data_IF_762084771562
#
_entry.id   IF_762084771562
#
_cell.length_a   1.000
_cell.length_b   1.000
_cell.length_c   1.000
_cell.angle_alpha   90.00
_cell.angle_beta   90.00
_cell.angle_gamma   90.00
#
_symmetry.space_group_name_H-M   'P 1'
#
loop_
_entity.id
_entity.type
_entity.pdbx_description
1 polymer ?
#
# COMPACT_ATOMS: atom_id res chain seq x y z
N UNK A 1 29.01 40.58 -73.89
CA UNK A 1 27.00 40.03 -73.95
C UNK A 1 26.75 38.74 -73.61
N UNK A 2 25.73 38.52 -73.33
CA UNK A 2 25.21 37.04 -72.55
C UNK A 2 25.52 35.99 -71.29
N UNK A 3 24.17 36.05 -70.39
CA UNK A 3 23.10 36.12 -70.64
C UNK A 3 22.90 35.57 -69.36
N UNK A 4 22.05 36.72 -68.08
CA UNK A 4 21.50 36.89 -67.07
C UNK A 4 20.54 35.72 -67.59
N UNK A 5 20.41 34.50 -66.31
CA UNK A 5 19.56 33.44 -66.27
C UNK A 5 19.70 32.50 -65.23
N UNK A 6 19.03 32.62 -64.23
CA UNK A 6 18.57 32.07 -63.22
C UNK A 6 18.66 30.36 -62.81
N UNK A 7 19.23 30.46 -61.80
CA UNK A 7 18.64 29.17 -60.81
C UNK A 7 19.21 29.53 -59.42
N UNK A 8 18.40 29.72 -58.43
CA UNK A 8 18.36 29.46 -56.87
C UNK A 8 18.03 28.47 -56.82
N UNK A 9 19.05 27.50 -55.65
CA UNK A 9 18.70 26.66 -54.71
C UNK A 9 18.83 27.05 -53.40
N UNK A 10 18.28 27.65 -52.03
CA UNK A 10 17.88 26.34 -50.86
C UNK A 10 18.88 26.84 -50.02
N UNK A 11 18.15 27.08 -49.27
CA UNK A 11 18.93 26.77 -47.56
C UNK A 11 18.60 25.65 -47.09
N UNK A 12 19.69 25.05 -46.24
CA UNK A 12 19.56 23.56 -45.57
C UNK A 12 20.04 24.55 -43.81
N UNK A 13 18.38 24.82 -43.51
CA UNK A 13 18.36 24.84 -42.18
C UNK A 13 18.65 23.68 -40.94
N UNK A 14 19.53 23.03 -40.32
CA UNK A 14 19.81 21.67 -39.51
C UNK A 14 18.95 22.26 -38.26
N UNK A 15 18.08 21.50 -38.23
CA UNK A 15 17.33 21.42 -37.03
C UNK A 15 17.71 20.35 -36.12
N UNK A 16 18.42 20.82 -35.01
CA UNK A 16 18.62 19.54 -33.53
C UNK A 16 17.64 19.38 -33.05
N UNK A 17 17.06 17.90 -33.06
CA UNK A 17 15.79 17.38 -32.52
C UNK A 17 16.43 17.10 -31.02
N UNK A 18 15.93 17.82 -30.62
CA UNK A 18 15.89 17.40 -28.91
C UNK A 18 15.90 16.22 -28.45
N UNK A 19 16.12 15.20 -28.03
CA UNK A 19 15.52 13.93 -27.48
C UNK A 19 14.73 13.80 -26.26
N UNK A 20 13.62 14.06 -25.64
CA UNK A 20 12.93 14.19 -24.74
C UNK A 20 12.65 12.85 -24.24
N UNK A 21 13.74 12.64 -23.55
CA UNK A 21 13.48 10.80 -22.50
C UNK A 21 12.90 11.17 -21.55
N UNK A 22 11.40 10.55 -22.03
CA UNK A 22 10.52 10.44 -21.32
C UNK A 22 10.72 9.36 -20.09
N UNK A 23 10.95 9.64 -18.85
CA UNK A 23 10.62 8.70 -17.88
C UNK A 23 9.35 8.06 -17.19
N UNK A 24 8.95 7.03 -17.94
CA UNK A 24 7.86 6.25 -17.32
C UNK A 24 7.65 5.93 -16.19
N UNK A 25 7.02 6.33 -15.47
CA UNK A 25 6.73 5.66 -14.09
C UNK A 25 6.82 4.44 -13.99
N UNK A 26 8.04 3.98 -13.01
CA UNK A 26 7.64 2.46 -12.66
C UNK A 26 6.39 2.08 -11.98
N UNK A 27 5.56 1.34 -12.42
CA UNK A 27 4.10 1.39 -12.26
C UNK A 27 4.15 0.28 -10.50
N UNK A 28 3.43 0.71 -9.63
CA UNK A 28 3.70 0.00 -8.32
C UNK A 28 3.12 -1.22 -8.06
N UNK A 29 4.49 -1.98 -8.49
CA UNK A 29 4.11 -3.69 -7.98
C UNK A 29 2.85 -4.18 -7.20
N UNK A 30 1.91 -5.05 -8.26
CA UNK A 30 0.63 -5.12 -7.32
C UNK A 30 0.92 -5.77 -5.95
N UNK A 31 0.25 -5.18 -4.56
CA UNK A 31 0.84 -5.81 -3.33
C UNK A 31 -0.42 -6.06 -2.41
N UNK A 32 -0.31 -6.01 -1.43
CA UNK A 32 -1.68 -5.90 -0.28
C UNK A 32 -1.85 -4.43 0.32
N UNK A 33 -2.91 -4.07 0.34
CA UNK A 33 -3.12 -2.66 0.66
C UNK A 33 -3.63 -3.19 2.27
N UNK A 34 -3.49 -2.32 3.27
CA UNK A 34 -4.15 -2.06 4.57
C UNK A 34 -4.60 -0.77 4.80
N UNK A 35 -5.54 -0.62 5.07
CA UNK A 35 -5.92 1.00 5.32
C UNK A 35 -6.62 0.31 7.10
N UNK A 36 -6.55 1.15 7.87
CA UNK A 36 -6.90 1.48 8.77
C UNK A 36 -8.25 2.58 8.65
N UNK A 37 -9.30 1.93 8.29
CA UNK A 37 -10.77 2.59 8.27
C UNK A 37 -11.39 3.40 9.22
N UNK A 38 -11.63 2.70 10.35
CA UNK A 38 -11.74 3.47 11.64
C UNK A 38 -11.68 2.95 12.98
N UNK A 39 -11.52 3.66 14.18
CA UNK A 39 -11.43 3.53 14.81
C UNK A 39 -12.55 4.08 15.69
N UNK A 40 -13.53 2.92 16.33
CA UNK A 40 -14.71 3.19 17.41
C UNK A 40 -14.99 2.61 18.75
N UNK A 41 -15.00 3.79 19.26
CA UNK A 41 -15.30 3.74 20.85
C UNK A 41 -15.90 2.51 21.50
N UNK A 42 -15.40 1.68 21.95
CA UNK A 42 -16.22 0.61 23.12
C UNK A 42 -15.98 0.96 24.42
N UNK A 43 -16.86 0.03 25.44
CA UNK A 43 -16.62 0.16 26.78
C UNK A 43 -15.47 0.28 27.43
N UNK A 44 -14.44 -0.87 26.95
CA UNK A 44 -13.53 -0.83 27.62
C UNK A 44 -12.91 -1.92 26.61
N UNK A 45 -13.21 -1.01 25.66
CA UNK A 45 -12.29 -1.68 24.40
C UNK A 45 -12.55 -0.73 23.00
N UNK A 46 -11.74 -1.12 22.07
CA UNK A 46 -10.99 0.21 20.66
C UNK A 46 -12.05 -0.84 19.96
N UNK A 47 -13.02 -0.76 19.19
CA UNK A 47 -12.87 -1.29 17.72
C UNK A 47 -12.51 -1.07 16.85
N UNK A 48 -11.52 -1.60 15.94
CA UNK A 48 -10.63 -1.66 14.43
C UNK A 48 -11.21 -1.73 13.07
N UNK A 49 -11.30 -1.20 12.31
CA UNK A 49 -12.16 -1.27 10.82
C UNK A 49 -10.91 -1.48 9.99
N UNK A 50 -10.13 -2.56 9.35
CA UNK A 50 -9.48 -2.41 8.58
C UNK A 50 -9.83 -3.12 6.99
N UNK A 51 -9.82 -2.02 6.38
CA UNK A 51 -9.63 -2.60 4.33
C UNK A 51 -8.94 -2.98 3.92
N UNK A 52 -8.61 -4.18 3.49
CA UNK A 52 -7.87 -5.11 2.91
C UNK A 52 -7.99 -5.43 1.50
N UNK A 53 -7.24 -4.46 0.08
CA UNK A 53 -7.38 -4.67 -1.15
C UNK A 53 -6.30 -5.95 -1.47
N UNK A 54 -6.03 -6.98 -2.68
CA UNK A 54 -5.49 -7.68 -2.54
C UNK A 54 -5.23 -7.37 -4.36
N UNK A 55 -4.38 -6.29 -5.06
CA UNK A 55 -3.91 -6.14 -5.96
C UNK A 55 -3.08 -7.51 -6.83
N UNK A 56 -2.94 -8.57 -5.81
CA UNK A 56 -1.71 -9.21 -6.44
C UNK A 56 -2.57 -10.12 -7.11
N UNK A 57 -2.05 -11.01 -8.41
CA UNK A 57 -2.76 -12.42 -8.74
C UNK A 57 -2.71 -13.24 -7.92
N UNK A 58 -2.03 -13.30 -6.51
CA UNK A 58 -2.52 -14.33 -5.81
C UNK A 58 -3.91 -14.83 -5.00
N UNK A 59 -4.60 -15.98 -4.74
CA UNK A 59 -5.65 -15.80 -3.50
C UNK A 59 -5.06 -16.57 -2.33
N UNK A 60 -5.03 -15.53 -1.55
CA UNK A 60 -4.69 -16.38 -0.17
C UNK A 60 -5.16 -16.64 0.66
N UNK A 61 -4.83 -18.16 1.22
CA UNK A 61 -5.48 -18.62 1.93
C UNK A 61 -5.32 -18.39 3.67
N UNK A 62 -4.20 -18.37 3.83
CA UNK A 62 -3.65 -17.75 5.21
C UNK A 62 -2.39 -16.21 5.18
N UNK A 63 -2.94 -15.52 6.03
CA UNK A 63 -2.31 -14.01 5.61
C UNK A 63 -3.20 -13.57 7.41
N UNK A 64 -2.33 -13.88 8.27
CA UNK A 64 -2.42 -13.53 9.47
C UNK A 64 -1.73 -11.84 9.87
N UNK A 65 -1.93 -10.49 9.61
CA UNK A 65 -1.22 -9.86 10.34
C UNK A 65 -1.18 -9.63 11.85
N UNK A 66 0.56 -9.05 11.96
CA UNK A 66 0.95 -9.03 13.57
C UNK A 66 0.73 -7.52 13.80
N UNK A 67 -0.18 -6.59 14.94
CA UNK A 67 -0.34 -5.09 14.88
C UNK A 67 -0.18 -4.97 16.29
N UNK A 68 0.89 -4.11 16.18
CA UNK A 68 1.50 -3.68 17.29
C UNK A 68 0.85 -2.10 17.67
N UNK A 69 0.16 -1.82 19.15
CA UNK A 69 -0.44 -0.78 19.15
C UNK A 69 0.31 0.15 20.06
N UNK A 70 1.09 1.20 19.53
CA UNK A 70 1.14 2.50 20.63
C UNK A 70 0.54 3.73 21.16
N UNK A 71 0.62 4.00 22.42
CA UNK A 71 -0.09 4.68 22.89
C UNK A 71 0.74 6.19 22.49
N UNK A 72 0.17 7.18 23.09
CA UNK A 72 0.12 8.40 22.44
C UNK A 72 1.98 9.36 22.90
N UNK A 73 1.98 8.35 23.92
CA UNK A 73 3.71 8.99 24.38
C UNK A 73 4.56 7.94 23.49
N UNK A 74 3.93 6.51 22.82
CA UNK A 74 4.30 6.19 21.74
C UNK A 74 5.03 5.01 22.48
N UNK A 75 4.96 4.33 23.72
CA UNK A 75 4.86 3.09 24.28
C UNK A 75 3.99 2.14 23.47
N UNK A 76 4.55 0.72 24.06
CA UNK A 76 3.91 -0.39 23.67
C UNK A 76 2.62 -0.15 24.00
N UNK A 77 1.37 -0.48 23.90
CA UNK A 77 0.03 -0.87 24.96
C UNK A 77 -0.20 -2.46 24.37
N UNK A 78 -0.59 -2.59 23.77
CA UNK A 78 -0.98 -4.15 22.82
C UNK A 78 -0.34 -4.69 21.52
N UNK A 79 -0.63 -6.23 21.41
CA UNK A 79 -0.55 -6.55 19.99
C UNK A 79 -1.24 -7.89 20.03
N UNK A 80 -2.05 -7.66 18.94
CA UNK A 80 -2.89 -8.38 18.04
C UNK A 80 -2.51 -8.81 16.94
N UNK A 81 -2.48 -10.37 16.50
CA UNK A 81 -2.84 -11.10 15.44
C UNK A 81 -4.12 -10.62 15.03
N UNK A 82 -4.21 -10.43 13.97
CA UNK A 82 -5.20 -10.25 13.00
C UNK A 82 -5.38 -11.45 11.45
N UNK A 83 -6.98 -11.39 11.26
CA UNK A 83 -6.68 -12.74 10.54
C UNK A 83 -7.29 -11.49 9.33
N UNK A 84 -6.61 -11.78 8.18
CA UNK A 84 -6.73 -10.76 7.03
C UNK A 84 -7.04 -11.96 6.17
N UNK A 85 -6.51 -13.03 5.67
CA UNK A 85 -7.66 -14.23 5.05
C UNK A 85 -9.38 -14.58 5.24
N UNK A 86 -9.86 -15.06 4.40
CA UNK A 86 -9.88 -15.74 2.90
C UNK A 86 -9.33 -14.22 2.23
N UNK A 87 -8.66 -14.06 1.52
CA UNK A 87 -8.29 -13.12 0.50
C UNK A 87 -8.34 -13.25 -0.99
N UNK A 88 -8.97 -13.24 -1.60
CA UNK A 88 -9.12 -13.46 -2.98
C UNK A 88 -8.23 -13.09 -3.62
N UNK A 89 -7.78 -13.16 -5.27
CA UNK A 89 -6.75 -12.10 -6.24
C UNK A 89 -8.66 -11.08 -6.55
N UNK A 90 -7.52 -9.58 -6.44
CA UNK A 90 -8.21 -8.49 -6.68
C UNK A 90 -9.49 -8.21 -6.16
N UNK A 91 -9.59 -8.89 -4.59
CA UNK A 91 -10.81 -8.69 -3.55
C UNK A 91 -10.26 -7.64 -2.49
N UNK A 92 -11.06 -6.96 -2.54
CA UNK A 92 -11.17 -6.02 -0.95
C UNK A 92 -12.32 -6.75 -0.01
N UNK A 93 -11.84 -6.84 1.61
CA UNK A 93 -12.67 -7.38 2.29
C UNK A 93 -12.16 -6.31 3.87
N UNK A 94 -12.91 -6.32 4.40
CA UNK A 94 -13.29 -5.14 5.95
C UNK A 94 -13.00 -6.52 6.63
N UNK A 95 -12.28 -6.09 7.59
CA UNK A 95 -12.10 -6.86 8.90
C UNK A 95 -12.48 -5.84 9.98
N UNK A 96 -12.87 -6.86 10.98
CA UNK A 96 -13.33 -5.63 12.29
C UNK A 96 -12.74 -6.96 13.36
N UNK A 97 -12.01 -6.01 14.42
CA UNK A 97 -11.50 -6.31 15.47
C UNK A 97 -11.54 -5.81 16.47
N UNK A 98 -11.59 -5.98 17.57
CA UNK A 98 -12.02 -5.03 19.31
C UNK A 98 -10.44 -5.40 19.57
N UNK A 99 -10.18 -4.06 20.39
CA UNK A 99 -8.70 -4.45 21.03
C UNK A 99 -9.08 -4.01 22.13
N UNK A 100 -8.84 -5.10 23.43
CA UNK A 100 -9.45 -4.87 24.87
C UNK A 100 -8.71 -4.11 25.83
N UNK A 101 -9.08 -3.30 26.89
CA UNK A 101 -8.38 -2.94 27.46
C UNK A 101 -7.28 -1.37 27.38
N UNK A 102 -7.92 -0.82 25.83
CA UNK A 102 -7.13 0.55 25.23
C UNK A 102 -8.33 1.23 25.09
N UNK A 103 -8.75 2.40 25.34
CA UNK A 103 -9.61 3.07 24.91
C UNK A 103 -8.86 3.42 23.17
N UNK A 104 -10.01 4.17 22.34
CA UNK A 104 -9.26 4.69 21.12
C UNK A 104 -8.84 5.99 21.35
N UNK A 105 -9.02 6.46 21.82
CA UNK A 105 -8.26 8.53 22.23
C UNK A 105 -7.04 8.03 22.81
N UNK A 106 -6.43 6.39 23.31
CA UNK A 106 -5.24 5.87 23.59
C UNK A 106 -4.42 5.53 22.64
N UNK A 107 -4.82 5.32 21.63
CA UNK A 107 -4.21 4.35 20.35
C UNK A 107 -3.35 5.79 19.59
N UNK A 108 -2.34 5.93 19.92
CA UNK A 108 -1.17 7.28 19.12
C UNK A 108 -1.09 6.24 17.85
N UNK A 109 -0.76 5.29 17.59
CA UNK A 109 -0.50 4.91 16.65
C UNK A 109 -0.31 3.26 16.31
N UNK A 110 -0.67 2.99 15.21
CA UNK A 110 -0.56 1.02 14.92
C UNK A 110 0.76 0.79 13.76
N UNK A 111 1.19 -0.22 14.67
CA UNK A 111 2.11 -0.61 13.73
C UNK A 111 2.08 -2.03 12.76
N UNK A 112 1.72 -2.49 12.02
CA UNK A 112 2.25 -3.73 10.74
C UNK A 112 3.56 -4.30 11.26
N UNK A 113 3.86 -5.17 12.67
CA UNK A 113 4.97 -4.98 12.78
C UNK A 113 5.51 -6.40 11.86
N UNK A 114 4.43 -7.22 11.17
CA UNK A 114 4.98 -8.71 10.66
C UNK A 114 3.38 -9.37 10.13
N UNK A 115 3.88 -10.43 8.73
CA UNK A 115 2.81 -11.13 8.65
C UNK A 115 2.98 -12.81 9.15
N UNK A 116 2.56 -13.00 10.30
CA UNK A 116 3.02 -14.54 10.82
C UNK A 116 2.97 -15.03 10.10
N UNK A 117 1.74 -15.33 9.47
CA UNK A 117 1.39 -16.70 8.88
C UNK A 117 0.66 -16.25 7.25
N UNK A 118 1.39 -16.70 6.09
CA UNK A 118 1.10 -16.50 4.77
C UNK A 118 1.31 -17.74 3.73
N UNK A 119 -0.16 -17.66 2.81
CA UNK A 119 0.11 -18.93 2.10
C UNK A 119 -1.33 -19.14 0.99
N UNK A 120 -0.55 -18.95 -0.20
CA UNK A 120 -1.49 -19.02 -1.28
C UNK A 120 -1.38 -20.79 -1.79
N UNK A 121 -2.26 -20.84 -3.11
CA UNK A 121 -2.33 -21.91 -3.78
C UNK A 121 -0.93 -22.40 -3.59
N UNK A 122 -0.09 -21.59 -3.93
CA UNK A 122 1.05 -22.52 -3.58
C UNK A 122 1.88 -23.08 -2.96
N UNK A 123 1.44 -22.89 -1.63
CA UNK A 123 2.14 -23.11 0.06
C UNK A 123 2.43 -21.79 0.60
N UNK A 124 3.10 -22.14 1.37
CA UNK A 124 3.34 -20.90 2.39
C UNK A 124 4.44 -20.14 1.99
N UNK A 125 4.60 -19.08 1.92
CA UNK A 125 4.78 -17.78 1.77
C UNK A 125 5.93 -16.71 3.06
N UNK A 126 6.89 -16.34 2.99
CA UNK A 126 7.95 -15.32 3.33
C UNK A 126 8.06 -14.38 2.56
N UNK A 127 7.50 -13.71 1.37
CA UNK A 127 7.40 -12.37 1.06
C UNK A 127 6.54 -11.44 1.82
N UNK A 128 5.23 -11.85 2.31
CA UNK A 128 4.22 -11.09 2.65
C UNK A 128 4.08 -9.94 3.46
N UNK A 129 5.21 -10.04 3.90
CA UNK A 129 5.22 -8.75 4.69
C UNK A 129 5.66 -7.31 3.78
N UNK A 130 6.72 -7.74 2.87
CA UNK A 130 7.49 -7.22 1.83
C UNK A 130 6.04 -6.58 0.74
N UNK A 131 4.93 -7.74 0.60
CA UNK A 131 3.52 -7.31 -0.06
C UNK A 131 2.71 -6.12 0.28
N UNK A 132 3.32 -6.15 1.50
CA UNK A 132 1.91 -5.50 2.75
C UNK A 132 2.63 -3.52 2.47
N UNK A 133 1.42 -3.02 1.89
CA UNK A 133 1.44 -1.35 1.72
C UNK A 133 0.08 -0.96 3.33
N UNK A 134 0.73 -0.04 3.42
CA UNK A 134 -0.29 0.83 4.60
C UNK A 134 -0.68 2.14 4.42
N UNK A 135 -2.05 2.25 5.26
CA UNK A 135 -2.48 3.65 4.89
C UNK A 135 -3.35 3.86 6.18
N UNK A 136 -4.06 5.28 6.32
CA UNK A 136 -4.73 5.33 7.24
C UNK A 136 -6.13 6.38 6.92
N UNK A 137 -7.29 6.01 7.18
CA UNK A 137 -8.13 7.45 6.95
C UNK A 137 -8.23 7.65 8.71
N UNK A 138 -8.51 6.56 9.86
CA UNK A 138 -8.26 7.14 11.20
C UNK A 138 -7.16 8.39 11.52
N UNK A 139 -7.23 8.73 12.46
CA UNK A 139 -6.68 10.18 13.55
C UNK A 139 -5.08 9.16 13.12
N UNK A 140 -5.31 7.81 14.17
CA UNK A 140 -4.15 6.84 14.32
C UNK A 140 -3.23 6.62 12.93
N UNK A 141 -2.41 7.00 12.53
CA UNK A 141 -1.65 6.34 11.34
C UNK A 141 -1.57 4.60 11.67
N UNK A 142 -1.48 4.03 10.62
CA UNK A 142 -1.02 2.84 10.60
C UNK A 142 0.58 2.67 10.08
N UNK A 143 1.37 2.22 10.08
CA UNK A 143 2.54 2.03 9.83
C UNK A 143 2.79 1.33 9.35
N UNK A 144 4.36 0.74 9.21
CA UNK A 144 5.21 -0.44 8.80
C UNK A 144 6.47 0.04 8.93
#
# INVERSE_FOLDING_TARGET
MDWDSCRKPTALAAALAAVLAHTVPAAAEPGIAVELNKLEPRKDACRAYLVLKNGTGSAFQELKLDLVMFDADGVVGRRVAVQGAPLGAGKTSLKVFDIDGIPCPGIGRILLNDVMACRDASGRRDDCTGLVTTSSRAAAPLIK
#
